data_IF_438832427839
#
_entry.id   IF_438832427839
#
_cell.length_a   1.000
_cell.length_b   1.000
_cell.length_c   1.000
_cell.angle_alpha   90.00
_cell.angle_beta   90.00
_cell.angle_gamma   90.00
#
_symmetry.space_group_name_H-M   'P 1'
#
loop_
_entity.id
_entity.type
_entity.pdbx_description
1 polymer ?
#
# COMPACT_ATOMS: atom_id res chain seq x y z
N UNK A 1 -11.94 13.61 11.56
CA UNK A 1 -11.37 12.18 11.57
C UNK A 1 -10.98 11.48 10.02
N UNK A 2 -9.52 11.39 9.52
CA UNK A 2 -9.35 11.44 8.36
C UNK A 2 -9.39 9.59 7.93
N UNK A 3 -10.12 9.09 7.18
CA UNK A 3 -9.58 8.04 6.95
C UNK A 3 -8.27 7.69 6.01
N UNK A 4 -8.17 8.97 5.33
CA UNK A 4 -6.75 8.27 5.06
C UNK A 4 -5.18 8.13 6.03
N UNK A 5 -5.59 8.80 7.17
CA UNK A 5 -4.14 8.34 8.72
C UNK A 5 -4.54 6.51 9.10
N UNK A 6 -5.91 5.78 8.45
CA UNK A 6 -5.74 4.40 8.48
C UNK A 6 -4.78 3.49 7.59
N UNK A 7 -4.39 4.60 6.32
CA UNK A 7 -3.59 3.93 5.50
C UNK A 7 -2.28 4.54 5.24
N UNK A 8 -1.53 3.68 4.54
CA UNK A 8 -0.55 4.23 3.82
C UNK A 8 -0.33 3.79 2.36
N UNK A 9 0.67 4.39 1.40
CA UNK A 9 1.09 3.89 0.43
C UNK A 9 2.79 3.21 0.17
N UNK A 10 2.95 1.52 0.27
CA UNK A 10 4.33 1.39 0.56
C UNK A 10 4.51 1.55 -0.89
N UNK A 11 5.69 1.81 -1.39
CA UNK A 11 6.54 1.61 -2.95
C UNK A 11 7.62 1.12 -2.77
N UNK A 12 8.00 -0.29 -3.12
CA UNK A 12 8.74 -1.07 -2.84
C UNK A 12 9.04 -1.93 -4.18
N UNK A 13 10.49 -2.37 -3.92
CA UNK A 13 11.11 -3.31 -5.12
C UNK A 13 10.25 -4.53 -5.25
N UNK A 14 10.27 -5.55 -6.23
CA UNK A 14 10.00 -6.70 -6.49
C UNK A 14 9.97 -7.74 -5.78
N UNK A 15 11.66 -7.50 -5.20
CA UNK A 15 11.59 -8.26 -4.17
C UNK A 15 11.25 -8.46 -2.90
N UNK A 16 10.64 -7.72 -2.08
CA UNK A 16 9.92 -7.62 -1.07
C UNK A 16 8.63 -7.86 -1.54
N UNK A 17 8.31 -7.96 -2.54
CA UNK A 17 6.50 -9.15 -2.61
C UNK A 17 6.29 -9.75 -2.36
N UNK A 18 7.03 -10.78 -1.82
CA UNK A 18 5.97 -11.97 -0.98
C UNK A 18 5.82 -11.49 0.41
N UNK A 19 6.59 -10.78 1.06
CA UNK A 19 6.14 -10.15 2.03
C UNK A 19 5.01 -9.12 2.52
N UNK A 20 4.96 -8.25 2.06
CA UNK A 20 4.10 -7.26 1.45
C UNK A 20 2.85 -8.01 0.93
N UNK A 21 2.77 -9.03 0.34
CA UNK A 21 1.35 -10.08 -0.21
C UNK A 21 0.95 -10.82 1.31
N UNK A 22 1.89 -10.73 1.93
CA UNK A 22 1.17 -11.45 3.21
C UNK A 22 1.00 -10.13 4.53
N UNK A 23 1.23 -8.68 4.40
CA UNK A 23 0.05 -7.93 4.58
C UNK A 23 -1.11 -7.64 4.65
N UNK A 24 -1.97 -8.58 3.33
CA UNK A 24 -3.05 -8.71 2.77
C UNK A 24 -3.69 -7.24 2.47
N UNK A 25 -2.51 -6.58 1.36
CA UNK A 25 -2.84 -5.34 0.72
C UNK A 25 -4.03 -5.15 0.32
N UNK A 26 -4.48 -3.41 0.23
CA UNK A 26 -5.83 -3.68 -0.69
C UNK A 26 -5.81 -3.44 -1.62
N UNK A 27 -4.64 -2.80 -2.24
CA UNK A 27 -4.86 -2.75 -3.66
C UNK A 27 -2.72 -3.00 -3.92
N UNK A 28 -2.91 -3.57 -5.22
CA UNK A 28 -1.18 -2.90 -5.82
C UNK A 28 -1.47 -2.35 -6.82
N UNK A 29 -0.50 -1.31 -7.01
CA UNK A 29 -0.03 -0.84 -8.42
C UNK A 29 1.36 -0.99 -9.09
N UNK A 30 1.60 -2.14 -9.78
CA UNK A 30 2.71 -2.28 -10.49
C UNK A 30 3.09 -0.84 -11.13
N UNK A 31 4.76 -0.47 -10.99
CA UNK A 31 5.46 0.19 -11.54
C UNK A 31 6.29 -0.31 -12.14
N UNK A 32 7.18 0.96 -12.85
CA UNK A 32 8.55 0.39 -13.41
C UNK A 32 9.98 0.55 -12.40
N UNK A 33 9.85 -0.98 -12.20
CA UNK A 33 11.09 -1.60 -11.22
C UNK A 33 10.59 -1.76 -9.71
N UNK A 34 9.02 -0.72 -9.27
CA UNK A 34 8.48 -1.28 -8.54
C UNK A 34 7.06 -1.33 -8.22
N UNK A 35 6.16 -1.79 -6.95
CA UNK A 35 5.24 -1.91 -7.04
C UNK A 35 4.50 -0.86 -5.93
N UNK A 36 3.77 -0.44 -5.80
CA UNK A 36 3.47 0.71 -4.52
C UNK A 36 1.95 -0.32 -4.24
N UNK A 37 1.69 -0.23 -2.89
CA UNK A 37 1.38 -1.29 -2.21
C UNK A 37 0.11 -0.34 -1.35
N UNK A 38 -1.14 -0.10 -1.11
CA UNK A 38 -2.13 -0.18 -0.34
C UNK A 38 -2.32 -0.75 0.97
N UNK A 39 -1.54 -0.26 2.37
CA UNK A 39 -1.50 -0.93 3.47
C UNK A 39 -2.82 -0.42 4.38
N UNK A 40 -2.90 -1.30 5.16
CA UNK A 40 -3.76 -0.26 6.51
C UNK A 40 -2.22 -0.53 7.57
N UNK A 41 -2.53 1.14 8.36
CA UNK A 41 -1.49 1.71 9.04
C UNK A 41 -0.72 0.75 9.99
N UNK A 42 -1.68 -0.22 10.25
CA UNK A 42 -0.99 -1.72 11.63
C UNK A 42 -0.29 -2.08 11.13
N UNK A 43 0.31 -2.71 9.56
CA UNK A 43 1.57 -2.58 8.91
C UNK A 43 2.59 -1.75 9.02
N UNK A 44 2.62 -0.62 9.30
CA UNK A 44 3.68 0.96 9.47
C UNK A 44 4.72 0.13 9.78
N UNK A 45 4.99 -0.26 10.78
CA UNK A 45 5.91 -0.77 11.41
C UNK A 45 6.62 -1.93 10.77
N UNK A 46 5.91 -2.91 10.27
CA UNK A 46 6.52 -4.07 9.39
C UNK A 46 7.02 -4.04 8.07
N UNK A 47 6.36 -2.81 7.31
CA UNK A 47 6.34 -2.08 6.11
C UNK A 47 8.06 -1.61 6.15
N UNK A 48 8.45 -0.69 7.15
CA UNK A 48 9.61 -0.02 7.84
C UNK A 48 10.53 -0.72 7.40
N UNK A 49 11.58 0.09 6.42
CA UNK A 49 13.12 -0.53 5.43
C UNK A 49 12.62 -1.42 4.34
N UNK A 50 11.21 -2.06 4.27
CA UNK A 50 10.80 -2.41 2.84
C UNK A 50 10.88 -1.36 1.42
N UNK A 51 10.62 -0.15 1.97
CA UNK A 51 10.65 0.48 0.38
C UNK A 51 10.56 2.08 1.05
N UNK A 52 10.00 2.78 0.48
CA UNK A 52 9.23 4.18 0.80
C UNK A 52 7.95 4.38 1.45
N UNK A 53 7.65 5.20 2.05
CA UNK A 53 6.20 5.24 3.07
C UNK A 53 5.93 6.35 2.25
N UNK A 54 4.42 6.26 1.65
CA UNK A 54 3.66 7.93 1.54
C UNK A 54 2.43 7.73 2.30
N UNK A 55 2.09 9.31 2.36
CA UNK A 55 0.86 9.02 3.03
C UNK A 55 -0.26 8.94 1.56
N UNK A 56 -1.59 8.71 1.84
CA UNK A 56 -2.44 8.43 1.16
C UNK A 56 -3.40 9.97 0.76
N UNK A 57 -3.70 9.91 0.09
CA UNK A 57 -4.80 10.51 -0.34
C UNK A 57 -6.38 10.23 -0.26
N UNK A 58 -7.36 10.69 0.06
CA UNK A 58 -8.42 10.06 -0.05
C UNK A 58 -9.33 9.66 -1.85
N UNK A 59 -8.45 9.88 -2.67
CA UNK A 59 -8.62 9.75 -4.09
C UNK A 59 -7.63 8.67 -4.43
N UNK A 60 -7.12 8.30 -3.19
CA UNK A 60 -6.07 7.04 -4.16
C UNK A 60 -6.76 6.02 -3.15
N UNK A 61 -7.17 6.04 -2.14
CA UNK A 61 -7.81 5.08 -1.45
C UNK A 61 -9.29 4.80 -2.12
N UNK A 62 -10.36 6.04 -2.56
CA UNK A 62 -11.38 5.64 -3.56
C UNK A 62 -10.66 4.64 -4.86
N UNK A 63 -9.75 5.21 -5.50
CA UNK A 63 -9.18 4.42 -6.80
C UNK A 63 -9.37 2.63 -6.48
N UNK A 64 -8.40 2.72 -5.21
CA UNK A 64 -7.97 1.28 -4.69
C UNK A 64 -8.96 0.43 -4.28
N UNK A 65 -9.81 0.64 -3.67
CA UNK A 65 -11.61 0.21 -3.37
C UNK A 65 -12.56 -0.02 -4.66
N UNK A 66 -12.08 0.83 -5.18
CA UNK A 66 -12.96 0.17 -6.45
C UNK A 66 -12.48 -0.54 -7.26
N UNK A 67 -11.24 -1.12 -7.36
CA UNK A 67 -10.79 -2.48 -7.91
C UNK A 67 -10.81 -3.81 -7.18
N UNK A 68 -10.75 -3.64 -6.03
CA UNK A 68 -11.67 -4.87 -4.95
C UNK A 68 -12.93 -5.82 -5.61
N UNK A 69 -13.82 -4.50 -5.78
CA UNK A 69 -15.05 -4.63 -6.23
C UNK A 69 -15.73 -5.30 -7.57
N UNK A 70 -14.75 -5.65 -8.42
CA UNK A 70 -14.87 -5.91 -9.77
C UNK A 70 -14.03 -7.36 -9.60
#
# INVERSE_FOLDING_TARGET
DSISEDYFILDANDEHRAQIEAMHPLSSQKGLGTTKWLLSSQYADQAAGLGDVHGVKLADLFLALQKEAA
#
